data_IF_241104425348
#
_entry.id   IF_241104425348
#
_cell.length_a   1.000
_cell.length_b   1.000
_cell.length_c   1.000
_cell.angle_alpha   90.00
_cell.angle_beta   90.00
_cell.angle_gamma   90.00
#
_symmetry.space_group_name_H-M   'P 1'
#
loop_
_entity.id
_entity.type
_entity.pdbx_description
1 polymer ?
#
# COMPACT_ATOMS: atom_id res chain seq x y z
N UNK A 1 -19.18 -27.09 -23.66
CA UNK A 1 -18.60 -26.53 -22.32
C UNK A 1 -17.99 -25.41 -23.00
N UNK A 2 -17.88 -24.05 -22.10
CA UNK A 2 -17.43 -22.74 -22.62
C UNK A 2 -15.48 -23.25 -22.89
N UNK A 3 -14.86 -22.77 -23.96
CA UNK A 3 -13.33 -22.68 -23.97
C UNK A 3 -13.09 -21.54 -22.90
N UNK A 4 -12.14 -22.05 -21.57
CA UNK A 4 -11.82 -20.86 -20.61
C UNK A 4 -10.04 -20.80 -20.81
N UNK A 5 -9.63 -19.56 -20.64
CA UNK A 5 -8.22 -19.52 -20.80
C UNK A 5 -7.97 -20.01 -18.89
N UNK A 6 -6.42 -20.12 -19.25
CA UNK A 6 -6.02 -20.67 -17.78
C UNK A 6 -5.93 -20.31 -16.34
N UNK A 7 -5.80 -18.74 -16.40
CA UNK A 7 -6.07 -17.95 -15.72
C UNK A 7 -7.92 -18.00 -15.12
N UNK A 8 -8.81 -17.90 -15.82
CA UNK A 8 -10.26 -18.01 -15.73
C UNK A 8 -10.69 -19.06 -14.98
N UNK A 9 -9.98 -20.17 -14.62
CA UNK A 9 -9.97 -21.44 -13.73
C UNK A 9 -9.47 -20.85 -12.62
N UNK A 10 -8.86 -20.02 -12.32
CA UNK A 10 -8.45 -19.71 -10.66
C UNK A 10 -9.47 -18.90 -9.95
N UNK A 11 -9.62 -19.48 -8.46
CA UNK A 11 -10.76 -19.01 -7.89
C UNK A 11 -10.53 -17.84 -7.22
N UNK A 12 -9.32 -17.53 -7.09
CA UNK A 12 -8.60 -16.06 -6.74
C UNK A 12 -9.14 -14.98 -8.02
N UNK A 13 -8.55 -15.72 -9.26
CA UNK A 13 -9.17 -14.39 -10.37
C UNK A 13 -10.91 -14.10 -10.75
N UNK A 14 -11.61 -15.33 -10.41
CA UNK A 14 -13.13 -14.36 -10.39
C UNK A 14 -13.32 -13.88 -9.19
N UNK A 15 -12.48 -14.11 -8.20
CA UNK A 15 -12.70 -13.47 -6.76
C UNK A 15 -12.56 -12.10 -7.02
N UNK A 16 -11.51 -11.59 -7.50
CA UNK A 16 -11.08 -10.63 -7.65
C UNK A 16 -11.86 -9.83 -9.14
N UNK A 17 -12.54 -10.05 -9.79
CA UNK A 17 -13.45 -9.80 -10.86
C UNK A 17 -14.40 -9.07 -10.10
N UNK A 18 -15.12 -9.97 -9.04
CA UNK A 18 -16.60 -9.84 -8.37
C UNK A 18 -16.03 -8.78 -7.57
N UNK A 19 -14.96 -8.08 -7.03
CA UNK A 19 -14.21 -7.26 -6.31
C UNK A 19 -14.36 -6.38 -7.34
N UNK A 20 -13.93 -5.69 -8.20
CA UNK A 20 -13.77 -5.16 -9.28
C UNK A 20 -15.15 -4.53 -9.84
N UNK A 21 -16.39 -5.85 -9.64
CA UNK A 21 -17.53 -5.07 -9.64
C UNK A 21 -18.26 -4.60 -8.87
N UNK A 22 -17.90 -4.79 -7.29
CA UNK A 22 -18.65 -4.24 -6.43
C UNK A 22 -17.66 -2.80 -6.15
N UNK A 23 -16.54 -2.65 -6.24
CA UNK A 23 -15.32 -1.52 -6.61
C UNK A 23 -15.87 -0.29 -7.56
N UNK A 24 -16.43 -0.65 -8.61
CA UNK A 24 -17.57 0.16 -9.58
C UNK A 24 -18.77 0.76 -8.72
N UNK A 25 -19.19 -0.42 -8.17
CA UNK A 25 -20.48 0.28 -7.25
C UNK A 25 -20.57 1.55 -6.20
N UNK A 26 -19.16 1.11 -5.57
CA UNK A 26 -18.73 2.13 -4.65
C UNK A 26 -17.97 3.32 -5.27
N UNK A 27 -17.73 3.58 -6.06
CA UNK A 27 -17.02 3.98 -7.19
C UNK A 27 -18.26 5.79 -7.96
N UNK A 28 -19.06 4.70 -7.77
CA UNK A 28 -20.54 5.29 -8.63
C UNK A 28 -21.28 6.09 -7.59
N UNK A 29 -21.08 5.85 -5.97
CA UNK A 29 -21.63 6.24 -5.04
C UNK A 29 -20.66 7.72 -4.01
N UNK A 30 -19.53 8.05 -4.88
CA UNK A 30 -18.46 8.47 -4.26
C UNK A 30 -18.16 9.89 -5.23
N UNK A 31 -17.53 10.66 -4.87
CA UNK A 31 -17.20 12.18 -5.12
C UNK A 31 -16.00 11.72 -6.22
N UNK A 32 -16.34 11.67 -8.23
CA UNK A 32 -15.25 11.02 -8.55
C UNK A 32 -14.01 12.37 -8.83
N UNK A 33 -13.95 13.28 -8.14
CA UNK A 33 -13.04 14.17 -8.38
C UNK A 33 -11.97 13.78 -7.18
N UNK A 34 -12.31 13.22 -6.13
CA UNK A 34 -11.79 12.64 -4.57
C UNK A 34 -10.27 12.11 -5.49
N UNK A 35 -8.63 12.12 -5.50
CA UNK A 35 -8.09 11.42 -6.02
C UNK A 35 -8.02 9.90 -5.85
N UNK A 36 -8.62 9.51 -4.25
CA UNK A 36 -9.20 7.95 -4.36
C UNK A 36 -9.35 7.60 -5.19
N UNK A 37 -10.16 7.84 -5.73
CA UNK A 37 -11.42 7.02 -6.65
C UNK A 37 -10.88 6.80 -8.22
N UNK A 38 -9.83 7.52 -8.40
CA UNK A 38 -8.84 6.88 -9.65
C UNK A 38 -8.03 5.43 -9.40
N UNK A 39 -7.26 5.90 -8.04
CA UNK A 39 -6.69 4.91 -7.60
C UNK A 39 -7.28 3.40 -7.19
N UNK A 40 -8.17 3.41 -6.96
CA UNK A 40 -9.24 2.37 -6.65
C UNK A 40 -10.03 1.82 -7.42
N UNK A 41 -10.05 2.66 -8.74
CA UNK A 41 -10.50 1.80 -10.04
C UNK A 41 -9.23 1.16 -10.35
N UNK A 42 -7.84 1.94 -10.62
CA UNK A 42 -6.94 1.14 -11.42
C UNK A 42 -6.29 0.27 -10.47
N UNK A 43 -6.41 0.19 -8.93
CA UNK A 43 -5.31 -0.96 -8.54
C UNK A 43 -6.65 -1.66 -8.43
N UNK A 44 -8.06 -1.93 -8.90
CA UNK A 44 -8.44 -3.15 -8.37
C UNK A 44 -8.65 -3.82 -10.20
N UNK A 45 -8.36 -2.94 -11.18
CA UNK A 45 -8.41 -3.59 -12.23
C UNK A 45 -6.61 -4.73 -12.25
N UNK A 46 -5.29 -3.55 -12.24
CA UNK A 46 -4.49 -4.33 -11.91
C UNK A 46 -4.14 -5.50 -10.80
N UNK A 47 -5.19 -5.63 -9.72
CA UNK A 47 -5.30 -7.35 -9.38
C UNK A 47 -5.57 -8.20 -10.01
N UNK A 48 -6.27 -8.42 -11.39
CA UNK A 48 -6.43 -8.91 -11.69
C UNK A 48 -5.92 -9.31 -13.45
N UNK A 49 -5.47 -8.25 -13.57
CA UNK A 49 -4.62 -7.92 -14.31
C UNK A 49 -3.15 -9.02 -14.12
N UNK A 50 -2.95 -8.42 -13.39
CA UNK A 50 -1.55 -8.96 -12.77
C UNK A 50 -1.82 -10.47 -12.41
N UNK A 51 -2.98 -11.11 -11.86
CA UNK A 51 -3.68 -12.48 -11.81
C UNK A 51 -3.11 -13.17 -13.03
N UNK A 52 -3.91 -12.66 -13.75
CA UNK A 52 -4.18 -13.19 -15.34
C UNK A 52 -3.12 -13.29 -15.86
N UNK A 53 -1.82 -12.28 -15.60
CA UNK A 53 -0.41 -12.09 -16.03
C UNK A 53 0.41 -13.43 -15.35
N UNK A 54 0.32 -13.10 -14.24
CA UNK A 54 1.34 -13.95 -13.84
C UNK A 54 0.93 -15.37 -13.95
N UNK A 55 -0.47 -16.17 -13.99
CA UNK A 55 -0.68 -16.97 -14.58
C UNK A 55 -0.26 -18.08 -15.89
N UNK A 56 -0.15 -16.48 -16.45
CA UNK A 56 0.60 -16.99 -18.11
C UNK A 56 1.93 -17.29 -18.13
N UNK A 57 3.27 -16.94 -17.16
CA UNK A 57 4.21 -16.65 -17.34
C UNK A 57 4.87 -18.42 -17.27
N UNK A 58 5.94 -18.33 -17.64
CA UNK A 58 6.62 -19.20 -17.75
C UNK A 58 7.75 -19.84 -16.32
N UNK A 59 8.37 -18.40 -16.22
CA UNK A 59 9.28 -18.48 -15.10
C UNK A 59 9.11 -18.18 -14.28
N UNK A 60 9.35 -19.42 -13.14
CA UNK A 60 8.95 -18.73 -11.92
C UNK A 60 9.02 -17.27 -11.21
N UNK A 61 10.23 -16.76 -11.67
CA UNK A 61 10.58 -15.28 -11.42
C UNK A 61 9.53 -14.36 -12.11
N UNK A 62 9.15 -14.53 -12.93
CA UNK A 62 8.46 -13.40 -13.96
C UNK A 62 6.94 -13.46 -13.30
N UNK A 63 6.82 -14.80 -12.98
CA UNK A 63 5.34 -15.31 -12.50
C UNK A 63 5.41 -14.56 -11.41
N UNK A 64 5.87 -14.87 -10.13
CA UNK A 64 5.69 -14.38 -9.27
C UNK A 64 6.11 -12.96 -8.48
N UNK A 65 6.71 -12.04 -9.55
CA UNK A 65 6.58 -10.47 -9.72
C UNK A 65 5.59 -10.05 -9.97
N UNK A 66 4.71 -10.86 -11.18
CA UNK A 66 3.19 -10.46 -11.35
C UNK A 66 1.97 -10.80 -9.68
N UNK A 67 2.06 -11.35 -9.13
CA UNK A 67 1.60 -12.14 -8.15
C UNK A 67 2.23 -10.84 -6.82
N UNK A 68 3.09 -11.13 -6.58
CA UNK A 68 4.16 -9.24 -6.17
C UNK A 68 3.14 -8.13 -6.23
N UNK A 69 2.63 -8.19 -7.78
CA UNK A 69 2.16 -6.67 -8.13
C UNK A 69 0.64 -7.14 -7.76
N UNK A 70 -0.09 -8.06 -8.02
CA UNK A 70 -1.52 -8.18 -7.34
C UNK A 70 -1.76 -7.79 -5.91
N UNK A 71 -0.80 -8.23 -4.98
CA UNK A 71 -0.73 -8.40 -3.69
C UNK A 71 -0.35 -6.70 -3.44
N UNK A 72 -0.11 -6.31 -4.14
CA UNK A 72 0.50 -4.84 -3.52
C UNK A 72 -0.55 -4.12 -3.74
N UNK A 73 -0.92 -3.87 -4.77
CA UNK A 73 -2.31 -3.38 -5.63
C UNK A 73 -3.61 -4.07 -4.63
N UNK A 74 -3.46 -4.95 -3.79
CA UNK A 74 -4.46 -5.32 -3.11
C UNK A 74 -4.91 -4.81 -1.83
N UNK A 75 -3.40 -4.31 -1.73
CA UNK A 75 -2.76 -3.91 -0.37
C UNK A 75 -3.86 -1.96 -0.49
N UNK A 76 -3.37 -1.58 -1.72
CA UNK A 76 -3.61 -0.29 -2.37
C UNK A 76 -5.17 0.31 -2.06
N UNK A 77 -5.72 -1.18 -2.51
CA UNK A 77 -7.01 -0.86 -2.67
C UNK A 77 -7.51 -0.56 -1.30
N UNK A 78 -7.02 -1.63 -0.52
CA UNK A 78 -7.01 -1.51 1.38
C UNK A 78 -6.91 0.01 1.63
N UNK A 79 -6.27 0.27 1.57
CA UNK A 79 -5.40 2.01 1.78
C UNK A 79 -6.92 3.15 0.84
N UNK A 80 -7.08 2.61 -0.30
CA UNK A 80 -8.18 3.71 -0.44
C UNK A 80 -9.27 3.44 0.07
N UNK A 81 -9.86 2.30 0.44
CA UNK A 81 -11.22 2.19 1.62
C UNK A 81 -10.63 3.27 2.86
N UNK A 82 -9.51 3.45 3.35
CA UNK A 82 -8.69 4.00 4.52
C UNK A 82 -9.07 5.31 4.24
N UNK A 83 -8.61 6.09 2.99
CA UNK A 83 -9.12 6.84 2.86
C UNK A 83 -10.22 7.72 2.47
N UNK A 84 -10.97 6.68 1.79
CA UNK A 84 -12.93 7.04 1.66
C UNK A 84 -13.37 7.17 3.32
N UNK A 85 -12.81 6.14 3.63
CA UNK A 85 -13.76 6.55 5.17
C UNK A 85 -13.16 7.62 6.29
N UNK A 86 -11.81 7.81 5.91
CA UNK A 86 -11.28 8.93 6.58
C UNK A 86 -11.99 10.60 6.20
N UNK A 87 -12.04 9.97 4.69
CA UNK A 87 -12.90 11.88 4.55
C UNK A 87 -14.48 11.23 4.25
N UNK A 88 -15.06 10.50 5.20
CA UNK A 88 -16.67 10.46 5.01
C UNK A 88 -17.37 9.74 3.77
N UNK A 89 -16.37 9.74 2.68
CA UNK A 89 -16.72 9.23 1.33
C UNK A 89 -17.75 7.81 1.40
N UNK A 90 -17.21 6.89 2.28
CA UNK A 90 -18.28 5.93 2.70
C UNK A 90 -18.09 5.39 3.53
N UNK A 91 -19.44 4.76 4.19
CA UNK A 91 -19.86 4.15 5.65
C UNK A 91 -18.57 3.15 6.02
N UNK A 92 -18.46 2.86 7.33
CA UNK A 92 -17.58 1.72 7.50
C UNK A 92 -17.63 0.60 7.57
N UNK A 93 -19.42 0.13 7.32
CA UNK A 93 -19.49 -1.54 6.87
C UNK A 93 -18.89 -1.32 5.46
N UNK A 94 -18.86 -0.47 4.71
CA UNK A 94 -18.79 -1.07 3.10
C UNK A 94 -17.18 -0.61 3.09
N UNK A 95 -16.49 -0.30 4.14
CA UNK A 95 -14.87 -0.16 4.23
C UNK A 95 -14.44 -1.59 4.98
N UNK A 96 -15.43 -1.86 5.95
CA UNK A 96 -15.25 -3.58 6.31
C UNK A 96 -15.37 -4.82 5.38
N UNK A 97 -16.16 -4.75 4.32
CA UNK A 97 -16.81 -5.06 3.31
C UNK A 97 -15.95 -5.43 2.43
N UNK A 98 -15.42 -4.26 1.89
CA UNK A 98 -14.10 -4.45 0.58
C UNK A 98 -13.49 -5.35 1.65
N UNK A 99 -12.40 -4.57 2.89
CA UNK A 99 -11.11 -5.17 3.11
C UNK A 99 -11.47 -6.30 3.36
N UNK A 100 -12.73 -6.96 3.85
CA UNK A 100 -12.53 -8.34 4.17
C UNK A 100 -12.74 -9.31 2.45
N UNK A 101 -13.25 -8.90 1.84
CA UNK A 101 -12.63 -9.49 0.12
C UNK A 101 -11.72 -9.29 -0.27
N UNK A 102 -10.96 -8.22 -0.21
CA UNK A 102 -9.35 -7.95 -0.28
C UNK A 102 -8.09 -8.94 -0.13
N UNK A 103 -8.77 -9.13 1.55
CA UNK A 103 -8.03 -10.02 2.27
C UNK A 103 -8.31 -11.13 2.03
N UNK A 104 -9.28 -11.86 1.60
CA UNK A 104 -9.39 -13.44 1.32
C UNK A 104 -8.77 -13.43 -0.21
N UNK A 105 -8.63 -12.45 -1.38
CA UNK A 105 -7.77 -11.93 -2.38
C UNK A 105 -6.57 -12.43 -2.25
N UNK A 106 -5.74 -11.60 -1.34
CA UNK A 106 -4.53 -11.45 -1.15
C UNK A 106 -3.88 -12.31 -0.45
N UNK A 107 -4.49 -13.30 0.27
CA UNK A 107 -4.02 -14.66 0.79
C UNK A 107 -4.08 -15.72 0.17
N UNK A 108 -4.99 -15.80 -1.37
CA UNK A 108 -4.86 -16.21 -2.43
C UNK A 108 -3.94 -16.08 -3.24
N UNK A 109 -3.44 -15.29 -3.28
CA UNK A 109 -2.46 -14.87 -4.19
C UNK A 109 -1.30 -14.81 -3.95
N UNK A 110 -1.08 -14.92 -2.66
CA UNK A 110 0.10 -15.57 -1.54
C UNK A 110 0.08 -16.90 -1.95
N UNK A 111 -0.48 -17.86 -1.60
CA UNK A 111 -0.61 -19.51 -1.52
C UNK A 111 -0.37 -19.26 -2.88
N UNK A 112 -0.98 -19.01 -3.95
CA UNK A 112 -0.57 -19.34 -5.26
C UNK A 112 1.13 -19.26 -6.06
N UNK A 113 1.25 -18.14 -5.43
CA UNK A 113 2.88 -17.79 -5.23
C UNK A 113 3.86 -19.00 -4.94
N UNK A 114 3.40 -18.93 -3.85
CA UNK A 114 4.02 -20.00 -2.94
C UNK A 114 3.46 -21.39 -3.40
N UNK A 115 2.49 -21.88 -4.07
CA UNK A 115 2.21 -23.21 -4.52
C UNK A 115 3.33 -24.05 -5.72
N UNK A 116 3.48 -23.54 -5.99
CA UNK A 116 4.28 -23.86 -7.56
C UNK A 116 6.30 -23.44 -7.39
N UNK A 117 6.23 -23.15 -6.40
CA UNK A 117 7.72 -23.00 -5.54
C UNK A 117 8.47 -24.68 -5.08
N UNK A 118 8.51 -25.12 -5.46
CA UNK A 118 9.42 -26.38 -4.74
C UNK A 118 9.89 -26.52 -3.30
N UNK A 119 9.99 -25.05 -2.73
CA UNK A 119 10.29 -24.95 -1.15
C UNK A 119 9.44 -25.43 -0.29
N UNK A 120 9.97 -26.10 0.66
CA UNK A 120 9.66 -26.90 1.83
C UNK A 120 9.50 -25.10 2.86
N UNK A 121 8.33 -24.49 2.53
CA UNK A 121 8.61 -23.37 3.78
C UNK A 121 8.01 -23.62 4.88
N UNK A 122 8.32 -23.45 6.47
CA UNK A 122 8.20 -23.80 7.25
C UNK A 122 6.78 -22.98 7.87
N UNK A 123 5.77 -23.52 8.44
CA UNK A 123 4.74 -22.30 8.83
C UNK A 123 4.81 -20.83 8.89
N UNK A 124 4.03 -20.14 8.39
CA UNK A 124 4.38 -18.63 8.79
C UNK A 124 3.21 -18.61 10.04
N UNK A 125 4.35 -17.64 10.74
CA UNK A 125 3.93 -17.54 11.86
C UNK A 125 2.00 -16.65 11.84
N UNK A 126 1.72 -16.99 13.09
CA UNK A 126 0.06 -16.19 13.04
C UNK A 126 0.71 -14.57 12.64
N UNK A 127 -0.18 -14.12 11.41
CA UNK A 127 -0.62 -12.95 11.38
C UNK A 127 -0.83 -11.96 12.66
N UNK A 128 0.13 -10.73 12.65
CA UNK A 128 -0.39 -9.84 14.57
C UNK A 128 -1.56 -10.26 15.09
N UNK A 129 -1.03 -10.69 15.87
CA UNK A 129 -2.54 -10.69 16.78
C UNK A 129 -1.53 -9.93 18.16
N UNK A 130 -2.44 -8.66 18.96
CA UNK A 130 -2.12 -8.38 19.82
C UNK A 130 -1.93 -9.64 21.16
N UNK A 131 -1.74 -9.28 22.18
CA UNK A 131 -1.38 -9.91 23.16
C UNK A 131 -2.78 -10.46 23.85
N UNK A 132 -4.03 -10.07 23.19
CA UNK A 132 -5.04 -10.67 23.56
C UNK A 132 -5.64 -11.89 22.55
N UNK A 133 -5.07 -12.10 21.25
CA UNK A 133 -5.28 -12.69 19.82
C UNK A 133 -6.33 -12.01 19.59
N UNK A 134 -6.53 -10.83 19.34
CA UNK A 134 -7.29 -9.87 18.28
C UNK A 134 -6.57 -9.57 17.19
N UNK A 135 -6.85 -9.55 15.96
CA UNK A 135 -6.22 -9.24 14.97
C UNK A 135 -6.29 -7.10 14.78
N UNK A 136 -4.92 -6.79 15.09
CA UNK A 136 -5.00 -5.40 14.83
C UNK A 136 -5.15 -5.31 13.33
N UNK A 137 -6.60 -4.99 13.00
CA UNK A 137 -6.22 -4.52 11.60
C UNK A 137 -6.23 -5.70 10.62
N UNK A 138 -6.70 -5.81 9.31
CA UNK A 138 -7.30 -6.66 8.04
C UNK A 138 -5.98 -6.66 7.33
N UNK A 139 -4.73 -5.95 6.98
CA UNK A 139 -3.69 -5.60 6.52
C UNK A 139 -2.61 -5.54 7.40
N UNK A 140 -1.51 -6.08 7.39
CA UNK A 140 -0.50 -5.43 8.24
C UNK A 140 0.30 -4.26 8.14
N UNK A 141 0.24 -3.45 7.00
CA UNK A 141 0.52 -1.62 7.05
C UNK A 141 -0.75 -1.13 7.97
N UNK A 142 -2.27 -1.51 8.10
CA UNK A 142 -2.79 -0.84 9.17
C UNK A 142 -2.17 -0.53 10.85
N UNK A 143 -0.84 -1.74 11.41
CA UNK A 143 0.04 -1.47 12.31
C UNK A 143 0.83 -0.82 12.53
N UNK A 144 1.20 -0.40 11.32
CA UNK A 144 2.03 0.81 10.95
C UNK A 144 2.04 2.81 11.89
N UNK A 145 2.46 2.64 12.67
CA UNK A 145 2.32 4.29 12.90
C UNK A 145 2.53 5.47 11.67
N UNK A 146 3.69 5.03 10.98
CA UNK A 146 3.79 5.67 10.09
C UNK A 146 2.42 5.86 8.84
N UNK A 147 1.61 4.90 8.56
CA UNK A 147 0.58 4.56 8.13
C UNK A 147 -0.61 4.98 8.93
N UNK A 148 -0.64 4.88 10.26
CA UNK A 148 -1.65 5.96 11.11
C UNK A 148 -1.56 7.45 11.09
N UNK A 149 -0.17 8.00 11.29
CA UNK A 149 0.19 9.28 10.81
C UNK A 149 -0.44 9.91 9.44
N UNK A 150 -0.45 9.28 8.70
CA UNK A 150 -0.53 9.16 7.15
C UNK A 150 -2.32 9.46 7.22
N UNK A 151 -3.05 8.79 7.85
CA UNK A 151 -4.22 9.31 8.01
C UNK A 151 -5.02 10.34 8.35
N UNK A 152 -4.19 10.47 9.60
CA UNK A 152 -4.15 11.30 10.24
C UNK A 152 -4.09 12.81 9.35
N UNK A 153 -3.04 12.77 8.65
CA UNK A 153 -2.99 13.73 7.45
C UNK A 153 -4.01 14.08 6.54
N UNK A 154 -4.87 12.89 6.19
CA UNK A 154 -5.82 12.80 5.10
C UNK A 154 -7.14 13.98 6.33
N UNK A 155 -7.04 13.25 7.45
CA UNK A 155 -8.22 13.57 7.70
C UNK A 155 -8.15 15.15 8.09
N UNK A 156 -6.88 15.57 8.37
CA UNK A 156 -6.94 17.58 9.00
C UNK A 156 -6.65 17.82 7.33
N UNK A 157 -6.16 17.51 6.33
CA UNK A 157 -6.17 18.41 4.87
C UNK A 157 -7.58 18.38 4.34
N UNK A 158 -8.13 17.51 4.66
CA UNK A 158 -9.83 17.52 4.17
C UNK A 158 -10.83 18.33 4.65
N UNK A 159 -10.60 18.52 6.56
CA UNK A 159 -11.36 19.62 6.91
C UNK A 159 -10.42 20.85 6.57
N UNK A 160 -9.34 21.36 5.98
CA UNK A 160 -8.86 22.37 5.82
C UNK A 160 -8.84 22.36 4.47
N UNK A 161 -9.29 21.75 3.75
CA UNK A 161 -9.85 22.38 2.59
C UNK A 161 -11.67 22.73 2.47
N UNK A 162 -12.27 22.07 2.91
CA UNK A 162 -13.73 22.36 3.51
C UNK A 162 -13.58 24.11 4.13
N UNK A 163 -12.59 24.26 5.12
CA UNK A 163 -12.56 25.37 5.99
C UNK A 163 -12.37 26.85 5.17
N UNK A 164 -11.55 26.49 4.64
CA UNK A 164 -10.56 27.29 3.40
C UNK A 164 -10.89 27.63 1.99
N UNK A 165 -11.47 28.17 0.99
CA UNK A 165 -11.62 28.80 -0.02
C UNK A 165 -10.10 28.92 -1.09
N UNK A 166 -9.28 28.15 -0.86
CA UNK A 166 -8.23 27.67 -1.84
C UNK A 166 -8.02 27.88 -2.86
N UNK A 167 -9.38 27.67 -4.20
CA UNK A 167 -9.30 26.69 -4.97
C UNK A 167 -9.03 25.58 -5.90
N UNK A 168 -10.11 25.02 -6.70
CA UNK A 168 -10.13 23.74 -6.93
C UNK A 168 -8.69 23.03 -7.40
N UNK A 169 -7.58 23.99 -7.94
CA UNK A 169 -6.30 23.08 -8.48
C UNK A 169 -5.79 23.00 -7.04
N UNK A 170 -5.69 23.89 -5.79
CA UNK A 170 -5.04 23.75 -4.73
C UNK A 170 -5.65 22.80 -4.23
N UNK A 171 -6.75 22.23 -3.76
CA UNK A 171 -7.30 21.55 -3.27
C UNK A 171 -7.03 20.04 -3.63
N UNK A 172 -7.42 20.12 -5.17
CA UNK A 172 -7.44 18.82 -5.50
C UNK A 172 -5.33 18.05 -5.84
N UNK A 173 -4.45 19.22 -5.44
CA UNK A 173 -3.04 19.05 -5.55
C UNK A 173 -2.66 18.67 -4.33
N UNK A 174 -2.99 19.19 -3.03
CA UNK A 174 -2.91 18.88 -1.84
C UNK A 174 -3.91 17.32 -1.51
N UNK A 175 -4.89 17.23 -2.33
CA UNK A 175 -5.28 15.74 -2.01
C UNK A 175 -4.94 14.61 -2.58
N UNK A 176 -4.35 14.75 -4.18
CA UNK A 176 -3.81 14.02 -4.61
C UNK A 176 -2.21 13.84 -3.97
N UNK A 177 -1.45 14.70 -3.86
CA UNK A 177 -0.46 14.34 -2.86
C UNK A 177 -0.34 13.39 -1.66
N UNK A 178 -1.75 14.03 -0.77
CA UNK A 178 -1.50 13.33 0.39
C UNK A 178 -2.23 11.90 0.15
N UNK A 179 -3.64 11.51 -0.66
CA UNK A 179 -3.64 10.66 -0.56
C UNK A 179 -2.43 9.57 -1.48
N UNK A 180 -1.57 9.87 -2.13
CA UNK A 180 -0.45 9.27 -2.60
C UNK A 180 0.77 8.65 -1.38
N UNK A 181 0.75 9.62 -0.24
CA UNK A 181 1.02 9.37 1.00
C UNK A 181 0.63 8.01 1.36
N UNK A 182 -0.40 8.02 1.78
CA UNK A 182 -1.16 6.47 2.42
C UNK A 182 -1.11 5.29 1.40
N UNK A 183 -1.49 5.74 -0.04
CA UNK A 183 -1.42 4.34 -0.75
C UNK A 183 0.35 4.27 -1.35
N UNK A 184 1.24 4.79 -1.04
CA UNK A 184 2.46 4.11 -1.36
C UNK A 184 3.30 3.64 -0.13
N UNK A 185 2.71 3.71 1.51
CA UNK A 185 3.00 3.22 1.99
C UNK A 185 2.35 1.58 2.07
N UNK A 186 0.48 1.97 1.99
CA UNK A 186 0.14 -0.02 1.92
C UNK A 186 0.99 -0.42 0.90
N UNK A 187 0.91 0.01 -0.35
CA UNK A 187 1.11 -0.61 -1.77
C UNK A 187 2.48 -0.90 -1.28
N UNK A 188 3.57 -0.23 -0.36
CA UNK A 188 4.85 -0.99 -0.55
C UNK A 188 5.46 -2.06 0.37
N UNK A 189 4.73 -2.09 1.46
CA UNK A 189 4.00 -3.20 2.58
C UNK A 189 3.49 -4.42 2.07
N UNK A 190 3.38 -4.49 0.71
CA UNK A 190 2.97 -5.67 0.36
C UNK A 190 3.55 -6.12 -0.88
N UNK A 191 4.93 -5.12 -1.14
CA UNK A 191 5.81 -5.89 -1.71
C UNK A 191 6.98 -6.88 -1.03
N UNK A 192 7.31 -7.87 -2.26
CA UNK A 192 8.10 -8.82 -1.23
C UNK A 192 9.90 -8.62 -1.80
N UNK A 193 9.65 -7.76 -2.39
CA UNK A 193 11.64 -7.78 -2.82
C UNK A 193 11.18 -5.80 -1.95
N UNK A 194 12.37 -5.76 -1.13
CA UNK A 194 12.88 -5.00 -0.41
C UNK A 194 12.92 -3.75 -1.37
N UNK A 195 13.85 -3.81 -2.43
CA UNK A 195 14.32 -2.43 -3.28
C UNK A 195 13.19 -2.07 -3.78
N UNK A 196 12.06 -2.71 -3.87
CA UNK A 196 10.85 -2.24 -4.49
C UNK A 196 9.51 -1.21 -3.44
N UNK A 197 9.80 -1.92 -2.07
CA UNK A 197 9.07 -1.71 -0.86
C UNK A 197 10.21 -0.14 -0.45
N UNK A 198 11.26 -0.10 -0.38
CA UNK A 198 12.00 1.40 -0.69
C UNK A 198 11.43 2.25 -1.60
N UNK A 199 11.05 2.22 -2.86
CA UNK A 199 10.82 3.02 -3.63
C UNK A 199 9.61 3.48 -3.47
N UNK A 200 8.52 2.58 -2.77
CA UNK A 200 7.30 3.01 -2.50
C UNK A 200 7.56 3.83 -1.24
N UNK A 201 8.25 3.88 -0.66
CA UNK A 201 8.83 4.69 0.59
C UNK A 201 9.16 5.73 -0.03
N UNK A 202 9.82 5.92 -1.00
CA UNK A 202 10.48 7.14 -1.24
C UNK A 202 9.48 7.88 -1.89
N UNK A 203 8.84 7.47 -2.80
CA UNK A 203 7.65 8.41 -3.56
C UNK A 203 6.46 9.04 -2.65
N UNK A 204 6.46 8.03 -1.71
CA UNK A 204 5.25 8.79 0.00
C UNK A 204 6.22 9.25 0.29
N UNK A 205 7.80 9.59 1.11
CA UNK A 205 8.30 10.60 1.36
C UNK A 205 8.11 11.85 0.39
N UNK A 206 8.06 11.99 -0.89
CA UNK A 206 8.31 12.75 -2.08
C UNK A 206 6.67 13.43 -1.95
N UNK A 207 5.62 13.00 -2.20
CA UNK A 207 4.02 13.37 -1.68
C UNK A 207 4.03 13.88 -0.66
N UNK A 208 4.40 13.55 0.87
CA UNK A 208 4.61 14.20 1.72
C UNK A 208 5.45 15.28 1.64
N UNK A 209 6.54 15.69 0.84
CA UNK A 209 6.87 17.26 0.83
C UNK A 209 6.30 17.89 -0.26
N UNK A 210 5.77 17.36 -1.30
CA UNK A 210 4.49 17.72 -2.04
C UNK A 210 3.65 18.58 -1.07
N UNK A 211 2.67 18.23 -0.33
CA UNK A 211 1.73 18.72 0.84
C UNK A 211 2.50 19.35 1.73
N UNK A 212 3.96 19.34 2.13
CA UNK A 212 4.30 20.54 2.87
C UNK A 212 4.67 21.69 2.33
N UNK A 213 4.93 21.69 0.65
CA UNK A 213 5.23 22.74 -0.08
C UNK A 213 4.68 23.04 -0.63
N UNK A 214 3.07 22.67 -0.68
CA UNK A 214 2.24 22.93 -1.20
C UNK A 214 1.01 23.93 -0.07
N UNK A 215 1.26 23.71 1.16
CA UNK A 215 1.08 24.38 1.98
C UNK A 215 1.46 25.78 2.15
N UNK A 216 2.97 25.73 2.06
CA UNK A 216 3.97 27.26 2.04
C UNK A 216 3.55 27.96 1.22
N UNK A 217 3.60 27.31 -0.62
CA UNK A 217 3.05 28.19 -0.97
C UNK A 217 1.24 29.07 -1.28
N UNK A 218 0.05 28.00 -0.21
CA UNK A 218 -0.88 28.96 -0.06
C UNK A 218 -0.98 29.89 1.12
N UNK A 219 0.18 29.96 2.02
CA UNK A 219 0.45 30.76 2.74
C UNK A 219 1.16 31.87 2.52
N UNK A 220 2.28 31.62 1.44
CA UNK A 220 3.02 32.31 0.56
C UNK A 220 1.87 33.64 -0.20
N UNK A 221 0.93 32.91 -0.89
CA UNK A 221 -0.08 33.45 -1.45
C UNK A 221 -1.22 34.82 -0.41
N UNK A 222 -0.89 34.37 0.77
CA UNK A 222 -1.68 34.98 1.42
C UNK A 222 -3.53 34.34 1.54
N UNK A 223 -3.62 33.02 0.85
CA UNK A 223 -4.27 32.18 1.11
C UNK A 223 -5.16 31.58 2.28
N UNK A 224 -4.23 31.26 3.05
CA UNK A 224 -4.36 30.58 4.76
C UNK A 224 -3.37 31.52 5.52
N UNK A 225 -3.79 31.45 6.73
CA UNK A 225 -2.71 32.25 7.64
C UNK A 225 -1.94 30.51 8.40
N UNK A 226 -1.24 30.97 8.69
CA UNK A 226 0.19 29.87 9.38
C UNK A 226 -0.96 29.32 10.34
N UNK A 227 -1.61 29.86 11.17
CA UNK A 227 -2.33 28.89 12.28
C UNK A 227 -3.41 27.89 11.62
N UNK A 228 -3.82 28.34 10.08
CA UNK A 228 -4.64 27.28 9.84
C UNK A 228 -3.81 25.93 9.17
N UNK A 229 -2.85 26.39 9.03
CA UNK A 229 -1.67 24.99 8.09
C UNK A 229 -1.22 24.77 9.68
N UNK A 230 -0.81 24.97 10.61
CA UNK A 230 -0.35 24.45 11.73
C UNK A 230 -0.46 23.25 11.73
N UNK A 231 -1.97 22.66 12.29
CA UNK A 231 -2.48 21.20 12.20
C UNK A 231 -1.90 20.49 11.26
N UNK A 232 -1.38 20.72 9.89
CA UNK A 232 -1.56 20.07 8.57
C UNK A 232 0.23 19.65 8.73
N UNK A 233 1.07 20.53 9.32
CA UNK A 233 2.63 21.40 9.21
C UNK A 233 2.66 20.48 10.66
N UNK A 234 2.07 20.33 11.55
CA UNK A 234 1.95 19.63 13.10
C UNK A 234 2.29 18.14 12.42
N UNK A 235 1.22 17.33 12.06
CA UNK A 235 1.26 15.85 11.11
C UNK A 235 2.22 15.87 10.40
N UNK A 236 2.96 16.63 9.83
CA UNK A 236 4.06 16.10 8.83
C UNK A 236 5.55 16.41 9.50
N UNK A 237 5.72 17.08 10.46
CA UNK A 237 6.79 17.16 11.12
C UNK A 237 7.43 15.68 11.99
N UNK A 238 5.78 14.73 12.25
CA UNK A 238 5.85 13.68 13.00
C UNK A 238 6.44 12.76 11.54
N UNK A 239 5.64 13.05 10.16
CA UNK A 239 5.46 11.72 9.67
C UNK A 239 6.95 11.79 8.79
N UNK A 240 7.29 12.88 8.53
CA UNK A 240 8.56 12.51 7.63
C UNK A 240 9.48 11.62 8.23
N UNK A 241 10.20 12.01 9.55
CA UNK A 241 10.44 11.09 10.12
C UNK A 241 10.18 9.67 10.28
N UNK A 242 9.15 9.40 10.32
CA UNK A 242 8.61 7.97 10.35
C UNK A 242 8.84 7.58 9.21
N UNK A 243 8.29 8.12 8.13
CA UNK A 243 8.96 7.85 6.37
C UNK A 243 10.62 7.27 6.30
N UNK A 244 11.25 8.29 6.69
CA UNK A 244 12.55 7.90 6.51
C UNK A 244 13.09 6.98 7.65
N UNK A 245 12.70 7.05 8.67
CA UNK A 245 12.99 5.84 10.04
C UNK A 245 12.83 4.18 9.41
N UNK A 246 11.43 4.39 8.42
CA UNK A 246 11.23 3.25 7.64
C UNK A 246 12.09 2.71 6.12
N UNK A 247 12.11 3.97 5.85
CA UNK A 247 13.32 3.92 4.64
C UNK A 247 14.68 2.97 5.00
N UNK A 248 15.10 3.94 6.09
CA UNK A 248 16.69 3.45 6.91
C UNK A 248 16.81 1.88 7.50
N UNK A 249 15.68 1.52 7.87
CA UNK A 249 15.17 -0.05 8.32
C UNK A 249 15.64 -1.01 6.98
N UNK A 250 14.63 -0.65 5.92
CA UNK A 250 15.06 -1.41 4.70
C UNK A 250 16.07 -1.50 3.72
N UNK A 251 17.10 -0.52 4.31
CA UNK A 251 18.27 0.08 4.04
C UNK A 251 19.22 -1.04 4.40
N UNK A 252 19.35 -0.87 6.08
CA UNK A 252 20.30 -1.52 7.05
C UNK A 252 19.93 -3.24 7.09
N UNK A 253 18.52 -3.45 6.86
CA UNK A 253 18.25 -4.88 6.57
C UNK A 253 18.98 -5.47 5.32
N UNK A 254 19.00 -5.24 4.30
CA UNK A 254 19.50 -5.43 3.05
C UNK A 254 21.35 -5.75 3.20
N UNK A 255 21.68 -4.60 4.14
CA UNK A 255 23.01 -4.55 4.24
C UNK A 255 23.25 -6.28 5.46
N UNK A 256 23.28 -6.22 6.33
CA UNK A 256 22.81 -7.00 7.16
C UNK A 256 22.70 -8.86 6.33
N UNK A 257 21.78 -8.57 4.99
CA UNK A 257 21.47 -9.73 4.13
C UNK A 257 22.36 -9.81 3.34
N UNK A 258 23.70 -8.89 3.20
CA UNK A 258 24.43 -8.91 1.79
C UNK A 258 25.81 -9.31 2.96
N UNK A 259 25.87 -9.16 4.06
CA UNK A 259 27.40 -9.10 4.87
C UNK A 259 27.30 -10.97 5.84
N UNK A 260 26.09 -11.85 5.52
CA UNK A 260 25.96 -13.01 5.76
C UNK A 260 26.73 -13.73 4.89
N UNK A 261 26.91 -13.31 3.82
CA UNK A 261 27.58 -14.40 2.82
C UNK A 261 28.94 -14.25 2.44
N UNK A 262 29.35 -13.44 3.02
CA UNK A 262 31.24 -13.98 3.22
C UNK A 262 32.03 -14.68 4.33
N UNK A 263 31.37 -14.66 5.23
CA UNK A 263 32.00 -14.68 6.35
C UNK A 263 32.23 -16.04 6.84
N UNK A 264 31.92 -17.65 5.88
CA UNK A 264 32.07 -18.85 6.06
C UNK A 264 33.13 -19.41 5.06
N UNK A 265 33.94 -18.93 4.49
CA UNK A 265 35.01 -19.73 3.75
C UNK A 265 36.50 -19.37 4.20
N UNK A 266 36.75 -20.13 5.61
CA UNK A 266 37.78 -20.76 5.99
C UNK A 266 38.48 -21.97 5.97
N UNK A 267 38.79 -22.45 4.83
CA UNK A 267 39.34 -23.52 4.57
C UNK A 267 40.79 -24.22 4.81
N UNK A 268 40.28 -25.43 5.70
CA UNK A 268 41.46 -26.15 6.88
C UNK A 268 42.14 -26.32 6.55
N UNK A 269 42.92 -25.67 6.60
CA UNK A 269 44.94 -26.13 6.48
C UNK A 269 45.13 -27.34 6.74
N UNK A 270 45.62 -27.77 5.75
CA UNK A 270 46.01 -29.49 5.73
C UNK A 270 47.42 -29.38 6.43
N UNK A 271 47.66 -29.70 7.67
CA UNK A 271 48.99 -30.19 8.14
C UNK A 271 49.43 -31.44 7.25
N UNK A 272 50.99 -31.49 7.35
CA UNK A 272 51.59 -32.91 6.94
C UNK A 272 52.18 -33.34 8.00
N UNK A 273 51.64 -34.61 8.08
CA UNK A 273 53.03 -35.50 7.75
C UNK A 273 52.50 -37.07 7.50
#
# INVERSE_FOLDING_TARGET
MAVRLGHEKLHVYQRALRFVGWAQEVLAAIDHRAAVADHLDRASESIVESIANGNSRRSAGDRDRFFDVAVGSGLECAACLDVCACKDLIPSELQVDGKTQLRSIVNMTIRLRESESPSVHETPGTYGTDTDGIPVGFFAHEGLDVYRVALELVTVLDRLVCDVAMGGRYSARLDKDCTSVVLNIAEGNGRFCRLDHRRFIDIAHTSAMGVASGLDVLAARGMVAGEQIGGAKGVLVRLVPLLLGLRGYLDEADEGASGATWASVEAPSSSRS
#
